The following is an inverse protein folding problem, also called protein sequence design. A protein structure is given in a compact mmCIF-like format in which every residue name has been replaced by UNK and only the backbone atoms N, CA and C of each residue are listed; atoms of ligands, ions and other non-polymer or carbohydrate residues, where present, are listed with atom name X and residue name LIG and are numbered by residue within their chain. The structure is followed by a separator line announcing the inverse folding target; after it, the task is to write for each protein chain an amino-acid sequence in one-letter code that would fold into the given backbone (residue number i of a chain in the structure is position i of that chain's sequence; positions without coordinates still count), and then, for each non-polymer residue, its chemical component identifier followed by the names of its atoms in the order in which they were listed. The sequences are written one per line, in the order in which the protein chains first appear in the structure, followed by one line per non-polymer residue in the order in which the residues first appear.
data_IF_454543396903
#
_entry.id   IF_454543396903
#
_cell.length_a   1.000
_cell.length_b   1.000
_cell.length_c   1.000
_cell.angle_alpha   90.00
_cell.angle_beta   90.00
_cell.angle_gamma   90.00
#
_symmetry.space_group_name_H-M   'P 1'
#
loop_
_entity.id
_entity.type
_entity.pdbx_description
1 polymer ?
#
# COMPACT_ATOMS: atom_id res chain seq x y z
N UNK A 1 0.06 -3.81 -6.78
CA UNK A 1 -0.56 -2.35 -6.15
C UNK A 1 -1.60 -2.27 -7.64
N UNK A 2 -2.62 -1.40 -7.12
CA UNK A 2 -3.77 -1.18 -8.24
C UNK A 2 -4.52 -0.02 -8.07
N UNK A 3 -5.36 0.62 -8.83
CA UNK A 3 -5.96 1.81 -8.76
C UNK A 3 -6.74 1.76 -7.32
N UNK A 4 -7.29 1.22 -6.50
CA UNK A 4 -7.92 0.86 -5.52
C UNK A 4 -7.02 1.31 -4.43
N UNK A 5 -6.04 0.53 -4.06
CA UNK A 5 -5.00 0.42 -3.29
C UNK A 5 -4.39 2.53 -3.47
N UNK A 6 -4.02 2.69 -4.51
CA UNK A 6 -3.41 4.02 -4.94
C UNK A 6 -4.37 4.84 -4.20
N UNK A 7 -5.61 4.81 -4.51
CA UNK A 7 -6.83 5.72 -4.10
C UNK A 7 -6.93 5.98 -2.83
N UNK A 8 -6.67 4.97 -2.01
CA UNK A 8 -6.66 4.92 -0.41
C UNK A 8 -5.46 5.57 0.01
N UNK A 9 -4.39 5.45 -0.35
CA UNK A 9 -2.81 6.65 -0.17
C UNK A 9 -3.02 8.10 -0.49
N UNK A 10 -4.08 7.83 -1.91
CA UNK A 10 -4.24 9.64 -1.98
C UNK A 10 -5.13 10.06 -1.23
N UNK A 11 -6.33 9.37 -0.84
CA UNK A 11 -7.41 9.85 0.42
C UNK A 11 -6.88 10.24 1.41
N UNK A 12 -5.98 9.88 1.98
CA UNK A 12 -5.41 10.01 3.32
C UNK A 12 -4.20 10.88 3.13
N UNK A 13 -3.37 11.21 1.91
CA UNK A 13 -2.50 11.97 1.80
C UNK A 13 -2.92 13.63 1.43
N UNK A 14 -4.56 13.47 1.31
CA UNK A 14 -5.91 14.31 0.97
C UNK A 14 -6.07 15.06 2.20
N UNK A 15 -6.12 14.24 3.32
CA UNK A 15 -6.26 14.07 4.48
C UNK A 15 -5.45 14.70 5.29
N UNK A 16 -4.20 14.01 5.80
CA UNK A 16 -2.57 14.67 6.18
C UNK A 16 -2.00 14.83 4.91
N UNK A 17 -1.55 16.40 5.18
CA UNK A 17 -0.79 16.36 4.04
C UNK A 17 0.72 15.98 4.51
N UNK A 18 1.03 15.20 3.10
CA UNK A 18 2.48 14.90 3.31
C UNK A 18 3.62 16.03 3.08
N UNK A 19 3.29 17.31 3.77
CA UNK A 19 3.96 18.75 3.28
C UNK A 19 3.72 19.40 4.09
N UNK A 20 4.72 19.70 5.34
CA UNK A 20 4.38 20.81 6.04
C UNK A 20 3.63 22.05 5.83
N UNK A 21 3.25 23.11 6.50
CA UNK A 21 2.85 24.72 6.34
C UNK A 21 3.86 25.09 6.73
N UNK A 22 3.96 26.16 6.09
CA UNK A 22 4.85 27.41 6.48
C UNK A 22 5.80 27.60 8.00
N UNK A 23 4.95 27.39 8.99
CA UNK A 23 4.96 27.40 10.11
C UNK A 23 5.52 25.88 10.76
N UNK A 24 5.86 24.40 9.81
CA UNK A 24 6.05 23.44 10.14
C UNK A 24 5.16 22.86 10.55
N UNK A 25 3.62 22.86 10.32
CA UNK A 25 2.46 22.22 11.03
C UNK A 25 2.24 20.92 9.94
N UNK A 26 1.95 20.24 10.80
CA UNK A 26 1.30 19.48 9.53
C UNK A 26 -0.66 20.36 8.87
N UNK A 27 -0.72 19.64 7.95
CA UNK A 27 -1.67 20.20 7.10
C UNK A 27 -2.71 19.21 7.19
N UNK A 28 -4.08 19.68 7.96
CA UNK A 28 -5.31 18.86 7.84
C UNK A 28 -6.30 19.51 6.67
N UNK A 29 -6.54 18.45 5.61
CA UNK A 29 -7.38 19.24 5.02
C UNK A 29 -9.31 18.59 4.94
N UNK A 30 -8.86 17.96 6.14
CA UNK A 30 -10.19 17.09 5.77
C UNK A 30 -10.42 16.37 7.92
N UNK A 31 -11.31 16.97 8.25
CA UNK A 31 -10.91 16.63 10.00
C UNK A 31 -12.04 15.07 10.17
N UNK A 32 -13.17 15.59 9.54
CA UNK A 32 -13.95 14.28 10.06
C UNK A 32 -14.02 12.92 9.25
N UNK A 33 -13.25 12.89 8.42
CA UNK A 33 -13.04 10.98 8.07
C UNK A 33 -11.93 10.40 8.82
N UNK A 34 -10.74 10.91 10.28
CA UNK A 34 -10.12 10.41 10.77
C UNK A 34 -10.76 9.94 12.54
N UNK A 35 -12.12 10.52 12.65
CA UNK A 35 -12.59 10.72 13.77
C UNK A 35 -12.78 8.93 14.69
N UNK A 36 -13.15 8.36 14.00
CA UNK A 36 -13.46 6.71 14.37
C UNK A 36 -12.28 5.99 14.69
N UNK A 37 -10.75 6.26 14.23
CA UNK A 37 -9.47 6.00 14.33
C UNK A 37 -8.53 7.04 16.02
N UNK A 38 -9.59 8.06 16.13
CA UNK A 38 -8.74 8.88 17.52
C UNK A 38 -9.72 8.15 18.81
N UNK A 39 -8.23 8.21 19.74
CA UNK A 39 -8.92 8.18 21.12
C UNK A 39 -9.88 9.04 21.50
N UNK A 40 -11.20 9.06 21.70
CA UNK A 40 -12.14 9.55 22.44
C UNK A 40 -12.57 10.46 20.93
N UNK A 41 -12.99 10.37 19.91
CA UNK A 41 -13.04 10.78 18.85
C UNK A 41 -12.86 12.01 18.29
N UNK A 42 -12.02 12.32 18.98
CA UNK A 42 -10.72 13.70 18.39
C UNK A 42 -9.19 13.02 18.41
N UNK A 43 -8.62 13.96 17.84
CA UNK A 43 -6.97 13.43 17.76
C UNK A 43 -6.19 14.83 18.28
N UNK A 44 -5.87 14.90 19.34
CA UNK A 44 -5.61 15.87 19.78
C UNK A 44 -3.97 16.13 19.43
N UNK A 45 -3.39 15.72 19.13
CA UNK A 45 -1.83 15.79 18.45
C UNK A 45 -1.90 15.55 17.24
N UNK A 46 -0.49 15.84 16.52
CA UNK A 46 0.01 15.67 14.86
C UNK A 46 0.08 13.89 15.23
N UNK A 47 0.91 13.29 16.14
CA UNK A 47 1.32 11.86 16.44
C UNK A 47 0.21 11.24 16.52
N UNK A 48 -1.27 11.32 17.06
CA UNK A 48 -2.43 11.18 17.04
C UNK A 48 -3.13 10.69 15.45
N UNK A 49 -3.32 12.20 15.06
CA UNK A 49 -3.64 12.18 13.76
C UNK A 49 -2.68 11.62 12.37
N UNK A 50 -1.57 10.75 12.75
CA UNK A 50 -0.72 10.37 12.06
C UNK A 50 -1.17 8.68 12.00
N UNK A 51 -1.33 8.69 13.70
CA UNK A 51 -1.35 6.92 14.41
C UNK A 51 -2.75 6.70 13.38
N UNK A 52 -4.13 8.16 13.29
CA UNK A 52 -5.47 7.63 13.18
C UNK A 52 -5.21 6.87 11.21
N UNK A 53 -4.46 8.26 10.81
CA UNK A 53 -4.52 7.94 9.31
C UNK A 53 -3.45 6.41 9.20
N UNK A 54 -2.95 5.93 9.75
CA UNK A 54 -2.23 4.58 9.82
C UNK A 54 -3.30 3.08 10.24
N UNK A 55 -4.06 3.52 10.94
CA UNK A 55 -5.58 2.87 11.23
C UNK A 55 -6.20 2.83 10.48
N UNK A 56 -6.39 3.88 9.46
CA UNK A 56 -7.04 3.52 8.38
C UNK A 56 -6.88 2.74 7.14
N UNK A 57 -5.66 3.33 7.01
CA UNK A 57 -5.09 2.55 5.99
C UNK A 57 -5.12 0.66 6.25
N UNK A 58 -4.89 0.09 7.95
CA UNK A 58 -5.02 -0.75 7.74
C UNK A 58 -6.34 -1.34 7.80
N UNK A 59 -7.46 -0.61 8.45
CA UNK A 59 -8.59 -0.98 8.05
C UNK A 59 -9.12 -1.38 6.87
N UNK A 60 -9.12 -0.53 5.66
CA UNK A 60 -9.05 -0.01 4.19
C UNK A 60 -8.58 -1.01 3.45
N UNK A 61 -7.41 -2.44 4.19
CA UNK A 61 -6.96 -3.25 3.22
C UNK A 61 -7.01 -4.50 3.92
N UNK A 62 -7.06 -4.52 5.34
CA UNK A 62 -7.16 -5.92 6.18
C UNK A 62 -8.03 -5.80 7.60
N UNK A 63 -9.07 -5.16 7.59
CA UNK A 63 -10.35 -4.82 8.35
C UNK A 63 -10.81 -6.32 8.50
N UNK A 64 -10.86 -7.55 7.22
CA UNK A 64 -11.54 -8.43 7.32
C UNK A 64 -10.80 -9.33 6.11
N UNK A 65 -10.86 -10.60 5.78
CA UNK A 65 -10.52 -11.57 4.94
C UNK A 65 -11.09 -10.88 3.66
N UNK A 66 -12.87 -10.52 3.75
CA UNK A 66 -13.21 -10.36 2.38
C UNK A 66 -12.81 -8.41 1.75
N UNK A 67 -12.42 -7.92 2.51
CA UNK A 67 -11.56 -6.34 2.55
C UNK A 67 -10.27 -6.65 1.92
N UNK A 68 -9.22 -7.76 2.74
CA UNK A 68 -8.52 -8.63 1.94
C UNK A 68 -8.30 -8.84 0.69
N UNK A 69 -8.91 -9.86 0.35
CA UNK A 69 -9.60 -10.00 -1.02
C UNK A 69 -9.58 -9.14 -1.82
N UNK A 70 -11.05 -8.21 -1.93
CA UNK A 70 -11.18 -7.42 -2.70
C UNK A 70 -10.84 -6.04 -3.04
N UNK A 71 -10.22 -5.58 -1.67
CA UNK A 71 -9.34 -4.25 -2.08
C UNK A 71 -8.24 -4.21 -1.89
N UNK A 72 -7.16 -5.00 -1.29
CA UNK A 72 -5.50 -5.45 -1.35
C UNK A 72 -5.22 -6.67 -1.87
N UNK A 73 -6.50 -7.41 -2.86
CA UNK A 73 -6.42 -8.24 -3.98
C UNK A 73 -5.27 -9.58 -3.27
N UNK A 74 -5.52 -9.93 -1.92
CA UNK A 74 -4.64 -11.08 -1.09
C UNK A 74 -3.03 -10.19 -1.31
N UNK A 75 -2.80 -9.05 -1.70
CA UNK A 75 -1.86 -8.32 -1.66
C UNK A 75 -1.16 -7.75 -0.15
N UNK A 76 -0.35 -9.24 0.65
CA UNK A 76 0.06 -8.97 1.94
C UNK A 76 1.36 -7.78 1.55
N UNK A 77 2.35 -7.90 0.20
CA UNK A 77 3.10 -6.47 0.59
C UNK A 77 2.28 -4.89 0.26
N UNK A 78 1.25 -4.75 0.50
CA UNK A 78 0.33 -2.96 0.61
C UNK A 78 1.07 -3.22 2.26
N UNK A 79 1.31 -3.96 3.10
CA UNK A 79 2.13 -3.77 4.48
C UNK A 79 3.54 -3.00 4.51
N UNK A 80 3.89 -3.03 3.45
CA UNK A 80 5.37 -2.55 3.37
C UNK A 80 5.66 -0.63 2.59
N UNK A 81 4.00 -0.49 2.08
CA UNK A 81 3.35 0.52 1.64
C UNK A 81 2.99 0.88 2.58
N UNK A 82 2.65 0.89 3.74
CA UNK A 82 1.56 1.35 5.16
C UNK A 82 3.20 2.07 5.34
N UNK A 83 4.09 1.33 6.00
CA UNK A 83 4.74 1.26 6.73
C UNK A 83 5.95 2.66 5.88
N UNK A 84 6.04 2.71 4.71
CA UNK A 84 6.85 4.09 4.41
C UNK A 84 6.24 4.94 4.30
N UNK A 85 5.02 4.52 3.93
CA UNK A 85 4.28 6.20 4.14
C UNK A 85 3.85 6.78 5.55
N UNK A 86 3.87 5.42 6.65
CA UNK A 86 3.68 6.46 8.23
C UNK A 86 5.43 7.03 8.51
N UNK A 87 6.16 5.73 8.16
CA UNK A 87 7.99 6.42 8.55
C UNK A 87 8.01 7.95 7.75
N UNK A 88 7.89 8.31 6.40
CA UNK A 88 8.02 9.04 5.53
C UNK A 88 6.81 10.53 6.50
N UNK A 89 5.86 10.24 6.80
CA UNK A 89 5.20 10.93 7.57
C UNK A 89 5.61 11.41 8.96
N UNK A 90 5.99 10.45 9.85
CA UNK A 90 6.47 10.75 11.08
C UNK A 90 8.19 11.74 10.71
N UNK A 91 8.80 11.88 10.30
CA UNK A 91 9.87 12.29 9.85
C UNK A 91 9.87 13.69 8.96
N UNK A 92 8.84 14.21 8.91
CA UNK A 92 8.45 15.01 8.03
C UNK A 92 9.08 16.08 9.26
N UNK A 93 8.64 15.98 10.27
CA UNK A 93 9.45 16.42 11.95
C UNK A 93 10.69 15.96 12.32
N UNK A 94 11.00 16.85 13.19
CA UNK A 94 12.79 16.34 13.70
C UNK A 94 12.11 15.59 14.21
N UNK A 95 14.05 14.39 14.06
CA UNK A 95 13.84 13.45 15.86
C UNK A 95 13.84 14.25 16.60
N UNK A 96 13.06 13.47 18.02
CA UNK A 96 13.64 13.91 19.18
C UNK A 96 14.24 12.51 20.34
N UNK A 97 15.48 13.03 20.46
CA UNK A 97 16.04 11.79 21.74
C UNK A 97 16.72 10.68 20.70
N UNK A 98 17.36 9.74 21.24
CA UNK A 98 17.65 8.70 20.32
C UNK A 98 16.90 7.72 19.41
N UNK A 99 16.18 7.45 20.07
CA UNK A 99 15.00 6.51 19.60
C UNK A 99 14.22 6.74 18.07
N UNK A 100 14.68 6.38 16.68
CA UNK A 100 14.28 6.94 15.43
C UNK A 100 12.32 7.10 16.04
N UNK A 101 11.61 8.03 15.05
CA UNK A 101 10.27 8.53 15.58
C UNK A 101 9.73 7.02 14.50
N UNK A 102 9.67 6.27 14.00
CA UNK A 102 9.25 5.16 13.64
C UNK A 102 8.93 3.87 14.70
N UNK A 103 10.09 3.81 15.73
CA UNK A 103 10.45 3.24 16.52
C UNK A 103 9.81 3.76 18.23
N UNK A 104 10.05 4.55 17.79
CA UNK A 104 8.63 5.84 18.92
C UNK A 104 7.23 5.53 18.49
N UNK A 105 7.04 5.26 17.80
CA UNK A 105 5.49 5.36 17.10
C UNK A 105 5.38 3.91 17.59
N UNK A 106 5.91 3.21 17.07
CA UNK A 106 6.17 1.11 17.18
C UNK A 106 5.60 1.00 18.93
N UNK A 107 6.77 1.60 19.31
CA UNK A 107 6.35 1.18 20.84
C UNK A 107 5.15 1.86 21.39
N UNK A 108 4.86 2.71 21.47
CA UNK A 108 3.44 3.74 21.89
C UNK A 108 2.18 2.99 21.18
N UNK A 109 1.83 2.92 19.92
CA UNK A 109 0.92 2.52 19.40
C UNK A 109 0.94 1.29 18.96
N UNK A 110 2.00 0.86 18.54
CA UNK A 110 1.39 -0.37 17.50
C UNK A 110 1.80 -1.73 18.84
N UNK A 111 2.51 -1.28 19.58
CA UNK A 111 2.93 -2.40 21.20
C UNK A 111 2.00 -2.09 22.52
N UNK A 112 1.97 -0.71 22.44
CA UNK A 112 1.11 -0.12 23.56
C UNK A 112 -0.16 -0.32 23.58
N UNK A 113 -0.65 -0.07 22.43
CA UNK A 113 -1.82 0.30 22.06
C UNK A 113 -2.65 -1.30 21.84
N UNK A 114 -3.69 -0.63 22.05
CA UNK A 114 -5.24 -1.84 21.92
C UNK A 114 -5.56 -2.17 20.62
N UNK A 115 -5.91 -0.95 19.56
CA UNK A 115 -5.98 -0.83 18.47
C UNK A 115 -5.14 -1.55 17.05
N UNK A 116 -3.94 -1.93 17.53
CA UNK A 116 -3.16 -3.03 16.60
C UNK A 116 -3.17 -4.02 17.03
N UNK A 117 -3.96 -4.34 18.26
CA UNK A 117 -4.15 -5.74 18.65
C UNK A 117 -5.23 -6.29 18.16
N UNK A 118 -6.11 -5.48 17.98
CA UNK A 118 -7.58 -5.62 17.61
C UNK A 118 -7.60 -7.14 16.47
N UNK A 119 -8.43 -8.29 16.77
CA UNK A 119 -8.63 -9.23 15.83
C UNK A 119 -9.20 -8.88 14.73
N UNK A 120 -8.16 -9.60 13.71
CA UNK A 120 -8.74 -9.47 12.16
C UNK A 120 -9.15 -10.64 12.23
N UNK A 121 -10.45 -11.09 11.17
CA UNK A 121 -11.04 -12.21 11.24
C UNK A 121 -10.36 -13.14 10.18
N UNK A 122 -10.14 -14.38 10.21
CA UNK A 122 -9.75 -15.05 8.63
C UNK A 122 -8.50 -14.74 7.69
N UNK A 123 -7.94 -13.76 7.89
CA UNK A 123 -6.45 -13.11 6.94
C UNK A 123 -5.70 -14.19 7.15
N UNK A 124 -5.44 -15.26 6.48
CA UNK A 124 -4.60 -15.90 6.19
C UNK A 124 -3.42 -16.61 6.83
N UNK A 125 -3.29 -15.93 8.38
CA UNK A 125 -2.11 -16.55 8.99
C UNK A 125 -1.67 -15.12 10.33
N UNK A 126 -2.19 -13.97 10.20
CA UNK A 126 -1.69 -12.74 10.76
C UNK A 126 -3.44 -12.50 11.95
N UNK A 127 -3.36 -12.58 13.10
CA UNK A 127 -4.11 -12.61 14.39
C UNK A 127 -4.56 -10.75 14.18
N UNK A 128 -3.79 -10.12 13.90
CA UNK A 128 -4.01 -8.63 14.11
C UNK A 128 -3.00 -7.90 13.31
N UNK A 129 -2.94 -6.39 13.64
CA UNK A 129 -2.41 -5.76 12.31
C UNK A 129 -0.82 -5.32 13.18
N UNK A 130 -0.82 -5.56 14.48
CA UNK A 130 0.81 -5.61 14.57
C UNK A 130 1.25 -7.17 14.70
N UNK A 131 0.44 -8.21 14.59
CA UNK A 131 1.65 -9.24 13.99
C UNK A 131 2.09 -8.83 12.10
N UNK A 132 1.09 -8.37 11.69
CA UNK A 132 1.53 -8.11 10.01
C UNK A 132 2.92 -7.15 10.18
N UNK A 133 2.60 -5.81 11.39
CA UNK A 133 3.66 -4.97 11.10
C UNK A 133 5.41 -5.88 11.81
N UNK A 134 5.05 -6.78 12.69
CA UNK A 134 6.28 -7.01 13.63
C UNK A 134 7.13 -7.67 11.98
N UNK A 135 6.41 -8.43 11.61
CA UNK A 135 7.15 -9.19 10.44
C UNK A 135 7.77 -8.15 9.39
N UNK A 136 7.68 -7.11 9.36
CA UNK A 136 8.53 -5.96 8.70
C UNK A 136 9.31 -5.07 9.43
N UNK A 137 10.43 -5.56 10.40
CA UNK A 137 11.55 -5.11 11.37
C UNK A 137 12.44 -4.69 11.08
N UNK A 138 12.93 -5.03 9.53
CA UNK A 138 13.58 -4.42 8.89
C UNK A 138 13.06 -2.92 8.19
N UNK A 139 12.13 -3.04 7.57
CA UNK A 139 11.58 -1.42 7.43
C UNK A 139 11.63 -0.80 8.48
N UNK A 140 11.06 -0.82 9.83
CA UNK A 140 10.74 -0.16 11.11
C UNK A 140 12.28 0.57 11.14
N UNK A 141 13.76 -0.29 11.13
CA UNK A 141 14.87 0.37 11.36
C UNK A 141 15.01 0.77 10.44
N UNK A 142 15.18 1.36 9.73
CA UNK A 142 15.93 1.65 8.07
C UNK A 142 16.15 3.01 8.41
N UNK A 143 16.83 3.62 7.46
CA UNK A 143 17.44 4.98 7.43
C UNK A 143 16.05 6.08 6.85
N UNK A 144 15.81 7.10 7.15
CA UNK A 144 15.21 8.25 6.56
C UNK A 144 15.45 8.33 5.52
N UNK A 145 16.30 8.40 4.87
CA UNK A 145 16.98 9.05 3.85
C UNK A 145 16.28 7.86 2.68
N UNK A 146 16.52 6.81 2.89
CA UNK A 146 16.10 5.89 2.33
C UNK A 146 14.68 5.39 2.28
N UNK A 147 13.73 5.31 2.84
CA UNK A 147 12.46 5.63 3.35
C UNK A 147 11.87 6.69 2.70
N UNK A 148 12.56 8.07 2.54
CA UNK A 148 11.91 8.90 1.84
C UNK A 148 12.34 8.40 0.29
N UNK A 149 13.59 8.21 -0.30
CA UNK A 149 13.88 7.86 -1.44
C UNK A 149 12.47 6.93 -1.89
N UNK A 150 12.20 5.63 -0.95
CA UNK A 150 10.77 4.76 -1.73
C UNK A 150 10.23 5.55 -1.49
N UNK A 151 9.50 6.26 -0.60
CA UNK A 151 8.10 7.27 -0.52
C UNK A 151 8.10 7.90 -2.09
N UNK A 152 9.21 8.31 -2.69
CA UNK A 152 9.24 9.70 -3.85
C UNK A 152 8.88 8.52 -4.75
N UNK A 153 9.04 7.33 -5.01
CA UNK A 153 9.33 6.20 -6.04
C UNK A 153 7.46 5.90 -6.00
N UNK A 154 7.35 5.16 -5.06
CA UNK A 154 5.78 4.80 -4.56
C UNK A 154 4.99 5.80 -4.95
N UNK A 155 4.85 6.75 -4.50
CA UNK A 155 3.96 8.14 -4.53
C UNK A 155 3.40 8.50 -5.91
N UNK A 156 4.61 8.66 -6.83
CA UNK A 156 4.63 9.24 -7.66
C UNK A 156 3.67 7.75 -8.75
N UNK A 157 3.75 6.55 -8.42
CA UNK A 157 3.58 5.27 -9.24
C UNK A 157 1.55 5.62 -8.71
N UNK A 158 1.86 5.92 -7.38
CA UNK A 158 -0.04 5.87 -7.24
C UNK A 158 -0.76 6.94 -7.73
N UNK A 159 0.18 8.49 -7.88
CA UNK A 159 -0.73 9.39 -8.42
C UNK A 159 -0.51 8.93 -10.12
N UNK A 160 0.01 8.39 -10.71
CA UNK A 160 -0.30 7.72 -11.76
C UNK A 160 -1.43 6.77 -11.98
N UNK A 161 -1.75 6.19 -11.05
CA UNK A 161 -2.92 4.85 -11.17
C UNK A 161 -4.40 6.03 -10.98
N UNK A 162 -4.09 7.14 -9.93
CA UNK A 162 -5.15 7.66 -9.76
C UNK A 162 -5.51 9.11 -10.88
N UNK A 163 -5.14 9.59 -11.51
CA UNK A 163 -4.96 10.29 -12.89
C UNK A 163 -5.47 9.49 -14.08
N UNK A 164 -5.57 8.36 -13.63
CA UNK A 164 -6.04 7.32 -15.12
C UNK A 164 -7.66 7.87 -15.01
N UNK A 165 -8.18 8.15 -16.27
CA UNK A 165 -9.33 8.75 -16.53
C UNK A 165 -9.60 7.41 -17.75
N UNK A 166 -10.52 6.83 -17.61
CA UNK A 166 -10.67 5.86 -18.65
C UNK A 166 -11.98 6.82 -19.46
N UNK A 167 -12.23 7.32 -19.85
CA UNK A 167 -13.58 7.87 -20.37
C UNK A 167 -12.84 8.95 -21.43
N UNK A 168 -11.88 9.44 -20.93
CA UNK A 168 -10.86 10.94 -21.48
C UNK A 168 -9.37 10.56 -21.31
N UNK A 169 -8.87 9.57 -22.04
CA UNK A 169 -7.69 9.26 -21.94
C UNK A 169 -6.37 10.05 -22.00
N UNK A 170 -5.64 10.27 -20.94
CA UNK A 170 -4.83 11.54 -21.85
C UNK A 170 -3.63 10.99 -21.87
N UNK A 171 -3.06 10.09 -22.37
CA UNK A 171 -1.89 9.66 -23.09
C UNK A 171 -0.88 9.89 -22.99
N UNK A 172 -0.72 11.55 -23.59
CA UNK A 172 0.55 12.20 -23.96
C UNK A 172 1.44 12.29 -22.34
N UNK A 173 0.24 12.71 -20.98
CA UNK A 173 0.19 13.17 -19.75
C UNK A 173 0.78 12.24 -19.21
N UNK A 174 -0.01 10.65 -19.43
CA UNK A 174 0.86 9.18 -18.81
C UNK A 174 2.21 9.18 -18.99
N UNK A 175 2.32 8.45 -20.24
CA UNK A 175 3.72 8.64 -20.95
C UNK A 175 4.61 9.27 -20.12
N UNK A 176 4.74 10.96 -20.03
CA UNK A 176 5.48 12.08 -19.59
C UNK A 176 5.48 11.50 -18.05
N UNK A 177 4.68 10.92 -17.37
CA UNK A 177 4.69 10.71 -15.93
C UNK A 177 5.51 9.01 -15.93
N UNK A 178 5.15 8.01 -16.61
CA UNK A 178 6.14 7.29 -16.84
C UNK A 178 7.45 7.08 -16.88
N UNK A 179 7.99 8.14 -18.19
CA UNK A 179 9.21 8.88 -18.30
C UNK A 179 9.75 9.09 -17.01
N UNK A 180 9.31 10.17 -15.92
CA UNK A 180 9.42 10.88 -14.83
C UNK A 180 9.54 9.67 -13.68
N UNK A 181 9.11 8.82 -13.58
CA UNK A 181 8.83 7.37 -12.83
C UNK A 181 10.20 6.54 -12.92
N UNK A 182 10.42 6.15 -14.45
CA UNK A 182 11.37 5.32 -14.79
C UNK A 182 12.70 6.05 -14.54
N UNK A 183 13.11 7.10 -14.57
CA UNK A 183 14.22 8.07 -14.06
C UNK A 183 14.29 7.54 -12.81
N UNK A 184 13.10 8.40 -11.68
CA UNK A 184 13.45 7.92 -10.44
C UNK A 184 13.43 7.30 -10.08
N UNK A 185 13.52 5.79 -10.48
CA UNK A 185 13.32 4.38 -10.25
C UNK A 185 14.80 3.79 -10.17
N UNK A 186 15.13 4.26 -12.12
CA UNK A 186 16.96 4.09 -11.87
C UNK A 186 17.30 4.57 -11.11
N UNK A 187 17.50 5.64 -10.68
CA UNK A 187 17.65 6.62 -9.79
C UNK A 187 18.37 5.65 -8.28
N UNK A 188 16.86 5.14 -7.77
CA UNK A 188 16.55 4.09 -6.98
C UNK A 188 17.47 3.00 -6.84
N UNK A 189 17.61 2.11 -8.08
CA UNK A 189 18.17 1.52 -8.44
C UNK A 189 20.00 1.48 -8.20
N UNK A 190 20.00 2.62 -8.43
CA UNK A 190 21.70 3.12 -8.63
C UNK A 190 21.76 3.37 -7.05
N UNK A 191 21.59 3.20 -6.07
CA UNK A 191 21.28 3.31 -4.45
C UNK A 191 21.73 2.36 -4.06
N UNK A 192 23.20 1.93 -3.32
CA UNK A 192 24.06 0.90 -2.96
C UNK A 192 22.90 0.47 -1.37
N UNK A 193 22.92 1.56 -0.66
CA UNK A 193 22.07 1.01 0.33
C UNK A 193 20.42 0.71 0.28
N UNK A 194 19.76 1.06 -0.38
CA UNK A 194 18.62 0.38 -1.13
C UNK A 194 19.39 -1.50 -1.90
N UNK A 195 19.74 -1.10 -2.26
CA UNK A 195 20.16 -2.32 -3.30
C UNK A 195 20.59 -3.86 -2.37
N UNK A 196 21.15 -2.92 -1.73
CA UNK A 196 22.04 -4.12 -0.45
C UNK A 196 20.99 -4.94 0.61
N UNK A 197 19.83 -3.70 0.75
CA UNK A 197 18.89 -4.02 1.98
C UNK A 197 17.62 -5.40 1.32
N UNK A 198 17.97 -6.47 1.74
CA UNK A 198 17.22 -7.51 1.10
C UNK A 198 15.45 -7.31 1.05
N UNK A 199 14.73 -6.46 2.48
CA UNK A 199 13.63 -5.62 2.57
C UNK A 199 13.22 -4.59 1.18
N UNK A 200 14.24 -3.62 1.03
CA UNK A 200 14.65 -2.93 -0.15
C UNK A 200 13.89 -3.47 -1.89
N UNK A 201 14.79 -4.64 -2.21
CA UNK A 201 14.78 -5.14 -2.89
C UNK A 201 13.64 -5.90 -3.41
N UNK A 202 12.66 -5.83 -2.70
CA UNK A 202 11.38 -6.96 -2.42
C UNK A 202 10.56 -5.35 -2.87
N UNK A 203 10.68 -4.71 -2.29
CA UNK A 203 9.91 -3.20 -2.57
C UNK A 203 9.71 -2.35 -3.89
N UNK A 204 11.35 -2.84 -4.57
CA UNK A 204 11.78 -2.65 -5.75
C UNK A 204 10.96 -3.33 -6.85
N UNK A 205 11.18 -4.85 -6.28
CA UNK A 205 10.45 -6.04 -7.66
C UNK A 205 9.21 -5.41 -7.55
N UNK A 206 8.62 -5.06 -6.56
CA UNK A 206 7.10 -5.05 -6.34
C UNK A 206 6.75 -3.94 -7.11
N UNK A 207 7.57 -2.41 -6.91
CA UNK A 207 6.87 -1.32 -7.84
C UNK A 207 7.82 -1.59 -8.98
N UNK A 208 8.23 -2.52 -9.51
CA UNK A 208 8.36 -3.16 -11.13
C UNK A 208 7.07 -3.44 -11.41
N UNK A 209 6.83 -4.62 -10.96
CA UNK A 209 5.19 -5.13 -11.12
C UNK A 209 4.41 -4.34 -11.09
N UNK A 210 4.07 -3.70 -9.90
CA UNK A 210 3.24 -2.97 -9.55
C UNK A 210 3.15 -1.10 -11.51
N UNK A 211 4.14 -1.05 -11.60
CA UNK A 211 4.63 0.03 -12.70
C UNK A 211 4.05 -1.29 -14.11
N UNK A 212 4.57 -2.46 -14.65
CA UNK A 212 4.15 -2.76 -15.46
C UNK A 212 2.81 -3.06 -15.49
N UNK A 213 1.51 -3.56 -14.33
CA UNK A 213 0.17 -3.66 -14.44
C UNK A 213 0.07 -2.02 -14.61
N UNK A 214 0.42 -0.86 -13.95
CA UNK A 214 0.26 0.28 -14.62
C UNK A 214 0.05 0.69 -16.30
N UNK A 215 1.40 0.18 -16.79
CA UNK A 215 1.13 0.27 -18.36
C UNK A 215 -0.28 -0.98 -18.78
N UNK A 216 -0.08 -1.99 -18.18
CA UNK A 216 -1.17 -2.99 -18.87
C UNK A 216 -3.00 -2.19 -18.60
N UNK A 217 -3.01 -1.41 -17.65
CA UNK A 217 -4.15 -0.46 -17.62
C UNK A 217 -4.74 0.72 -18.47
N UNK A 218 -3.37 1.28 -18.68
CA UNK A 218 -3.17 1.87 -20.07
C UNK A 218 -3.63 1.60 -21.65
N UNK A 219 -3.01 0.37 -21.60
CA UNK A 219 -2.99 -0.53 -22.85
C UNK A 219 -5.04 -0.54 -22.95
N UNK A 220 -5.21 -1.15 -22.25
CA UNK A 220 -6.86 -1.73 -21.76
C UNK A 220 -7.96 -0.83 -22.22
N UNK A 221 -6.85 0.61 -21.80
CA UNK A 221 -8.15 1.71 -22.14
C UNK A 221 -7.74 2.44 -23.30
N UNK A 222 -6.79 1.89 -24.33
CA UNK A 222 -6.70 1.76 -25.75
C UNK A 222 -5.85 3.33 -25.36
N UNK A 223 -4.89 3.62 -24.72
CA UNK A 223 -3.79 4.36 -25.08
C UNK A 223 -3.01 4.75 -26.14
N UNK A 224 -3.37 5.51 -27.15
CA UNK A 224 -2.74 5.42 -28.38
C UNK A 224 -1.19 5.40 -28.53
N UNK A 225 -0.39 5.47 -27.40
CA UNK A 225 1.00 5.72 -27.29
C UNK A 225 1.76 4.54 -25.74
N UNK A 226 0.69 3.48 -25.72
CA UNK A 226 1.18 2.35 -24.78
C UNK A 226 2.41 1.82 -24.94
N UNK A 227 2.80 1.44 -26.21
CA UNK A 227 4.04 1.29 -27.15
C UNK A 227 5.01 1.84 -26.48
N UNK A 228 4.88 3.19 -26.85
CA UNK A 228 6.28 4.03 -26.13
C UNK A 228 6.56 4.24 -24.93
N UNK A 229 5.72 3.08 -23.70
CA UNK A 229 5.67 3.47 -22.41
C UNK A 229 7.27 3.02 -22.32
N UNK A 230 8.05 3.80 -21.33
CA UNK A 230 9.43 2.86 -21.09
C UNK A 230 9.58 1.75 -20.24
N UNK A 231 10.14 1.36 -20.50
CA UNK A 231 10.56 -0.79 -19.74
C UNK A 231 11.38 -0.03 -18.41
N UNK A 232 11.26 -1.04 -17.63
CA UNK A 232 12.12 -1.07 -16.50
C UNK A 232 12.79 -2.31 -16.12
N UNK A 233 14.26 -2.12 -16.64
CA UNK A 233 15.55 -3.54 -16.72
C UNK A 233 14.39 -4.18 -15.24
N UNK A 234 14.40 -5.36 -15.41
CA UNK A 234 14.30 -6.29 -13.76
C UNK A 234 15.51 -6.90 -13.94
N UNK A 235 16.38 -5.67 -13.56
CA UNK A 235 18.03 -7.19 -12.72
C UNK A 235 17.88 -8.24 -12.55
N UNK A 236 18.79 -9.24 -12.87
CA UNK A 236 18.46 -10.24 -12.79
C UNK A 236 18.66 -11.03 -11.30
N UNK A 237 20.01 -10.47 -11.20
CA UNK A 237 20.21 -10.41 -9.65
C UNK A 237 18.98 -9.94 -8.38
N UNK A 238 17.92 -9.39 -8.47
CA UNK A 238 17.21 -9.07 -7.17
C UNK A 238 16.32 -10.13 -7.48
N UNK A 239 15.98 -10.70 -8.42
CA UNK A 239 14.93 -12.03 -8.50
C UNK A 239 15.53 -13.50 -8.30
N UNK A 240 16.90 -13.87 -8.48
CA UNK A 240 17.81 -14.52 -7.84
C UNK A 240 18.32 -14.80 -6.37
N UNK A 241 18.27 -13.54 -5.53
CA UNK A 241 18.25 -13.72 -4.29
C UNK A 241 16.92 -13.71 -3.37
N UNK A 242 16.00 -13.46 -4.57
CA UNK A 242 14.77 -13.70 -3.27
C UNK A 242 14.47 -15.30 -3.58
N UNK A 243 14.87 -15.86 -4.46
CA UNK A 243 14.18 -17.40 -4.80
C UNK A 243 15.71 -17.86 -3.58
N UNK A 244 16.53 -17.91 -3.51
CA UNK A 244 17.17 -18.37 -2.70
C UNK A 244 16.93 -18.37 -1.12
N UNK A 245 16.66 -17.39 -0.93
CA UNK A 245 15.95 -17.22 0.17
C UNK A 245 14.65 -17.78 0.79
N UNK A 246 13.28 -17.55 0.03
CA UNK A 246 12.51 -18.41 -0.22
C UNK A 246 12.52 -19.74 0.13
N UNK A 247 13.34 -20.06 -1.10
CA UNK A 247 13.77 -22.01 -0.06
C UNK A 247 14.69 -22.58 0.90
N UNK A 248 15.32 -21.96 1.47
CA UNK A 248 15.69 -21.38 2.82
C UNK A 248 15.23 -21.50 3.72
N UNK A 249 13.49 -20.95 3.93
CA UNK A 249 12.42 -20.65 4.85
C UNK A 249 11.59 -22.29 5.20
N UNK A 250 11.66 -22.71 3.29
CA UNK A 250 11.50 -24.14 3.23
C UNK A 250 11.83 -25.41 3.95
N UNK A 251 13.24 -25.15 4.03
CA UNK A 251 14.25 -26.16 4.29
C UNK A 251 14.06 -26.57 5.98
N UNK A 252 13.81 -25.26 6.39
CA UNK A 252 13.66 -25.93 8.22
C UNK A 252 12.24 -26.58 9.16
N UNK A 253 11.27 -26.84 8.48
CA UNK A 253 10.10 -27.46 8.56
C UNK A 253 9.79 -28.70 8.30
N UNK A 254 10.69 -29.59 7.98
CA UNK A 254 10.66 -31.09 7.15
C UNK A 254 11.89 -31.67 7.79
N UNK A 255 11.47 -32.25 9.26
CA UNK A 255 11.48 -33.31 10.01
C UNK A 255 10.40 -34.18 10.54
N UNK A 256 9.73 -33.94 9.41
CA UNK A 256 8.70 -35.49 10.01
C UNK A 256 8.72 -36.30 8.72
N UNK A 257 9.07 -37.81 8.88
CA UNK A 257 9.10 -38.90 8.36
C UNK A 257 8.22 -38.65 6.36
N UNK A 258 8.93 -39.04 5.81
CA UNK A 258 8.34 -39.44 4.53
C UNK A 258 7.71 -40.76 4.60
N UNK A 259 6.23 -40.75 4.44
CA UNK A 259 5.53 -42.11 4.04
C UNK A 259 5.06 -41.58 2.49
N UNK A 260 5.62 -42.05 1.49
CA UNK A 260 4.20 -42.43 -0.01
C UNK A 260 3.00 -42.16 0.15
N UNK A 261 2.73 -41.80 -0.50
CA UNK A 261 0.97 -42.33 -1.51
C UNK A 261 0.89 -41.79 -2.30
N UNK A 262 1.24 -42.40 -4.12
CA UNK A 262 0.34 -41.80 -5.29
C UNK A 262 -0.76 -41.86 -5.38
N UNK A 263 -1.51 -41.33 -5.56
CA UNK A 263 -3.21 -41.00 -6.28
C UNK A 263 -3.70 -40.09 -7.06
N UNK A 264 -3.05 -40.86 -8.26
CA UNK A 264 -4.63 -40.79 -9.73
C UNK A 264 -5.01 -39.61 -9.19
N UNK A 265 -5.09 -38.83 -10.56
CA UNK A 265 -6.25 -37.59 -11.00
C UNK A 265 -7.44 -37.86 -11.02
N UNK A 266 -8.61 -37.15 -10.20
CA UNK A 266 -10.09 -37.39 -10.76
C UNK A 266 -10.58 -36.13 -10.95
N UNK A 267 -10.75 -35.72 -12.04
CA UNK A 267 -11.86 -34.65 -12.34
C UNK A 267 -13.03 -34.29 -11.65
N UNK A 268 -13.24 -33.00 -11.06
CA UNK A 268 -14.58 -32.50 -11.06
C UNK A 268 -15.03 -31.56 -11.88
N UNK A 269 -16.07 -31.46 -12.53
CA UNK A 269 -16.62 -30.46 -13.09
C UNK A 269 -17.15 -29.64 -12.09
N UNK A 270 -17.35 -28.40 -12.18
CA UNK A 270 -17.88 -27.47 -11.57
C UNK A 270 -18.58 -26.01 -12.47
N UNK A 271 -19.30 -26.91 -13.31
CA UNK A 271 -20.08 -25.88 -14.37
C UNK A 271 -21.26 -24.99 -13.13
N UNK A 272 -21.72 -24.08 -13.42
CA UNK A 272 -22.85 -22.85 -13.11
C UNK A 272 -22.77 -22.45 -11.62
N UNK A 273 -21.90 -21.17 -11.17
CA UNK A 273 -22.97 -20.19 -10.88
C UNK A 273 -22.23 -18.48 -12.15
N UNK A 274 -22.17 -18.43 -13.51
CA UNK A 274 -21.95 -17.38 -14.06
C UNK A 274 -24.02 -16.57 -14.42
N UNK A 275 -24.07 -16.00 -13.34
CA UNK A 275 -25.54 -15.13 -13.20
C UNK A 275 -25.62 -14.63 -12.39
N UNK A 276 -25.61 -13.18 -12.43
CA UNK A 276 -26.08 -12.09 -11.63
C UNK A 276 -25.07 -11.45 -11.39
N UNK A 277 -23.27 -10.76 -11.74
CA UNK A 277 -22.82 -9.58 -11.54
C UNK A 277 -22.49 -8.62 -12.53
N UNK A 278 -23.33 -9.07 -13.75
CA UNK A 278 -23.48 -8.16 -14.79
C UNK A 278 -24.67 -6.52 -14.13
N UNK A 279 -24.28 -6.10 -13.19
CA UNK A 279 -24.54 -4.55 -12.42
C UNK A 279 -23.98 -3.93 -11.59
N UNK A 280 -22.94 -3.39 -11.90
CA UNK A 280 -22.38 -2.34 -11.29
C UNK A 280 -21.07 -2.16 -12.47
N UNK A 281 -21.91 -1.82 -13.65
CA UNK A 281 -21.86 -0.76 -14.51
C UNK A 281 -21.45 0.51 -13.55
N UNK A 282 -20.34 1.79 -14.06
CA UNK A 282 -20.06 2.71 -13.99
C UNK A 282 -20.97 3.58 -13.35
N UNK A 283 -19.98 4.27 -12.32
CA UNK A 283 -19.84 5.68 -12.18
C UNK A 283 -18.66 6.37 -11.73
N UNK A 284 -17.72 6.48 -13.48
CA UNK A 284 -17.13 7.20 -13.58
C UNK A 284 -17.12 8.73 -12.87
N UNK A 285 -16.31 9.37 -11.61
CA UNK A 285 -16.55 10.27 -11.68
C UNK A 285 -15.83 11.67 -12.09
N UNK A 286 -16.51 12.62 -12.30
CA UNK A 286 -15.93 13.55 -13.60
C UNK A 286 -14.90 14.60 -12.93
N UNK A 287 -13.91 14.26 -11.70
CA UNK A 287 -12.44 14.62 -10.92
C UNK A 287 -12.57 16.07 -11.76
N UNK A 288 -13.39 16.83 -11.18
CA UNK A 288 -12.86 18.27 -10.82
C UNK A 288 -12.28 18.41 -9.17
N UNK A 289 -11.57 19.01 -8.95
CA UNK A 289 -11.15 19.39 -7.49
C UNK A 289 -11.98 19.22 -6.10
N UNK A 290 -13.08 19.70 -6.84
CA UNK A 290 -14.50 19.62 -5.66
C UNK A 290 -15.02 18.22 -5.44
N UNK A 291 -14.82 17.35 -7.17
CA UNK A 291 -15.03 16.14 -7.31
C UNK A 291 -14.78 14.96 -6.46
N UNK A 292 -13.08 15.66 -6.37
CA UNK A 292 -12.68 14.76 -5.96
C UNK A 292 -12.28 14.45 -4.33
N UNK A 293 -12.20 16.05 -3.48
CA UNK A 293 -12.99 16.04 -2.58
C UNK A 293 -14.05 15.07 -1.72
N UNK A 294 -15.37 15.16 -2.77
CA UNK A 294 -16.08 14.34 -2.78
C UNK A 294 -16.09 13.25 -2.82
N UNK A 295 -15.18 12.78 -3.50
CA UNK A 295 -14.94 10.73 -3.31
C UNK A 295 -13.99 10.79 -2.29
N UNK A 296 -12.81 11.69 -1.79
CA UNK A 296 -11.94 11.37 -0.60
C UNK A 296 -12.86 11.23 0.64
N UNK A 297 -14.29 12.38 1.02
CA UNK A 297 -15.06 12.51 1.45
C UNK A 297 -16.37 11.27 1.51
N UNK A 298 -16.55 10.79 0.37
CA UNK A 298 -17.07 9.04 0.19
C UNK A 298 -16.73 8.27 0.43
N UNK A 299 -15.40 7.90 0.44
CA UNK A 299 -14.64 6.64 0.78
C UNK A 299 -14.33 6.76 1.76
N UNK A 300 -14.26 7.75 2.91
CA UNK A 300 -13.95 7.51 4.14
C UNK A 300 -15.10 7.64 5.14
N UNK A 301 -16.49 7.98 4.54
CA UNK A 301 -17.64 8.14 5.44
C UNK A 301 -18.59 7.13 5.32
N UNK A 302 -18.30 6.24 4.19
CA UNK A 302 -18.59 4.77 3.86
C UNK A 302 -18.11 3.61 4.72
N UNK A 303 -16.35 4.10 5.45
CA UNK A 303 -16.12 3.24 6.30
C UNK A 303 -16.70 3.10 7.36
N UNK A 304 -16.45 4.48 7.89
CA UNK A 304 -17.13 5.08 9.04
C UNK A 304 -18.26 5.09 9.71
N UNK A 305 -19.39 4.40 8.64
CA UNK A 305 -20.51 4.12 8.65
C UNK A 305 -21.03 2.48 9.20
N UNK A 306 -19.81 1.72 8.40
CA UNK A 306 -20.32 0.09 8.93
C UNK A 306 -19.95 0.15 10.38
N UNK A 307 -19.16 0.73 11.11
CA UNK A 307 -18.84 0.62 12.62
C UNK A 307 -19.91 0.80 13.51
N UNK A 308 -21.44 1.12 13.18
CA UNK A 308 -22.52 1.03 14.08
C UNK A 308 -23.78 0.42 13.62
N UNK A 309 -23.65 -0.88 13.27
CA UNK A 309 -24.44 -2.20 13.35
C UNK A 309 -23.55 -3.32 14.09
N UNK A 310 -24.06 -2.86 15.63
CA UNK A 310 -24.22 -4.05 16.36
C UNK A 310 -25.56 -4.75 16.71
#
# INVERSE_FOLDING_TARGET
MDDKICRNFFAIRNTISDKLDKNGNYQLIIENNLKGYCGGNRCANDLEKINAGCLYLFDAFFESSSVFNSVANGNINIVDYIIIWLSYMLNLKPQVGKTSNLQYFYNTYVKGGDMYKKSIANVMEYSNYKNLIDKKNDLINMDIKDISKLYDVFSRLCNMYVEINEENPKCEDYLKKANEFVERYKKLIGDSNITKNSSCRQILVNLSNDYDNFKKKCNDIKCSNSSSFPTIEKTTNFAESIEQKSGQISTHISEVESSSSSITSKLFIVLSIFGAIAFFLGISYKVNSKELKKYVHYICANINKKTYIS
#
